data_IF_301652476788
#
_entry.id   IF_301652476788
#
_cell.length_a   1.000
_cell.length_b   1.000
_cell.length_c   1.000
_cell.angle_alpha   90.00
_cell.angle_beta   90.00
_cell.angle_gamma   90.00
#
_symmetry.space_group_name_H-M   'P 1'
#
loop_
_entity.id
_entity.type
_entity.pdbx_description
1 polymer ?
#
# COMPACT_ATOMS: atom_id res chain seq x y z
N UNK A 1 11.51 -14.41 22.37
CA UNK A 1 12.44 -13.77 21.63
C UNK A 1 12.44 -12.40 21.63
N UNK A 2 13.68 -11.88 21.83
CA UNK A 2 14.13 -10.55 21.80
C UNK A 2 13.94 -10.38 21.00
N UNK A 3 13.30 -8.85 20.34
CA UNK A 3 13.30 -8.58 19.23
C UNK A 3 14.67 -7.61 19.27
N UNK A 4 15.05 -8.13 17.77
CA UNK A 4 16.54 -7.53 16.82
C UNK A 4 16.45 -6.08 17.23
N UNK A 5 17.27 -5.33 17.64
CA UNK A 5 17.53 -3.68 17.58
C UNK A 5 17.21 -3.24 16.51
N UNK A 6 17.30 -3.70 15.24
CA UNK A 6 16.63 -3.49 13.89
C UNK A 6 15.23 -3.63 13.63
N UNK A 7 14.22 -4.56 14.30
CA UNK A 7 13.18 -4.41 14.08
C UNK A 7 12.67 -3.51 15.02
N UNK A 8 13.00 -3.53 16.34
CA UNK A 8 12.49 -2.42 17.14
C UNK A 8 12.47 -1.23 16.75
N UNK A 9 13.88 -0.60 16.64
CA UNK A 9 13.82 0.63 14.79
C UNK A 9 12.35 0.85 14.41
N UNK A 10 12.51 -0.38 13.62
CA UNK A 10 11.34 -0.05 12.53
C UNK A 10 10.10 -0.05 12.83
N UNK A 11 9.55 -0.79 13.90
CA UNK A 11 8.71 -0.81 14.60
C UNK A 11 7.95 0.88 15.41
N UNK A 12 9.38 1.51 15.65
CA UNK A 12 9.39 2.81 17.01
C UNK A 12 8.91 3.81 16.04
N UNK A 13 8.60 4.61 17.13
CA UNK A 13 8.39 6.38 16.03
C UNK A 13 9.54 6.63 15.46
N UNK A 14 10.56 6.58 16.50
CA UNK A 14 12.24 7.35 15.48
C UNK A 14 12.19 6.78 14.22
N UNK A 15 11.43 5.65 13.22
CA UNK A 15 11.80 5.17 12.06
C UNK A 15 10.35 5.88 11.46
N UNK A 16 9.01 5.75 11.91
CA UNK A 16 8.52 6.89 11.32
C UNK A 16 8.95 8.16 11.48
N UNK A 17 9.33 8.98 12.29
CA UNK A 17 9.93 10.36 11.79
C UNK A 17 11.02 10.31 10.99
N UNK A 18 12.03 9.28 10.98
CA UNK A 18 12.73 9.39 9.71
C UNK A 18 12.32 9.30 8.51
N UNK A 19 10.76 8.04 8.42
CA UNK A 19 9.86 8.70 7.11
C UNK A 19 9.66 9.97 7.04
N UNK A 20 9.74 10.63 7.75
CA UNK A 20 8.59 11.93 7.66
C UNK A 20 9.51 13.21 7.36
N UNK A 21 10.90 12.67 7.70
CA UNK A 21 12.21 13.80 6.93
C UNK A 21 12.97 13.66 6.05
N UNK A 22 12.56 12.39 5.26
CA UNK A 22 12.72 11.66 4.26
C UNK A 22 11.95 12.74 3.21
N UNK A 23 10.91 13.07 3.33
CA UNK A 23 10.15 13.86 2.79
C UNK A 23 10.53 15.22 2.19
N UNK A 24 11.14 15.60 2.37
CA UNK A 24 11.98 17.04 3.09
C UNK A 24 13.43 16.74 2.26
N UNK A 25 14.18 15.66 2.35
CA UNK A 25 15.63 15.41 1.92
C UNK A 25 15.58 14.75 0.32
N UNK A 26 14.62 13.99 0.05
CA UNK A 26 14.35 13.42 -1.64
C UNK A 26 13.50 14.25 -2.25
N UNK A 27 14.31 14.84 -2.91
CA UNK A 27 13.49 15.91 -4.06
C UNK A 27 12.52 14.66 -4.85
N UNK A 28 12.44 15.13 -6.01
CA UNK A 28 12.01 14.11 -7.26
C UNK A 28 13.48 14.65 -8.24
N UNK A 29 13.37 13.27 -9.22
CA UNK A 29 14.52 13.58 -9.79
C UNK A 29 13.48 13.62 -11.47
N UNK A 30 14.06 14.65 -12.52
CA UNK A 30 14.34 14.63 -13.66
C UNK A 30 15.52 14.87 -14.66
N UNK A 31 15.42 14.11 -15.89
CA UNK A 31 16.68 14.15 -16.65
C UNK A 31 16.34 15.92 -17.27
N UNK A 32 14.95 16.22 -17.86
CA UNK A 32 15.07 17.63 -18.26
C UNK A 32 14.31 18.72 -17.46
N UNK A 33 15.28 19.93 -17.24
CA UNK A 33 14.35 20.91 -17.52
C UNK A 33 13.86 21.23 -15.67
N UNK A 34 14.67 20.34 -14.75
CA UNK A 34 14.66 20.09 -13.65
C UNK A 34 15.32 21.79 -12.42
N UNK A 35 14.67 22.12 -11.90
CA UNK A 35 13.81 23.03 -10.66
C UNK A 35 14.03 23.18 -9.11
N UNK A 36 14.03 23.28 -8.51
CA UNK A 36 13.99 23.23 -7.28
C UNK A 36 12.97 24.03 -6.65
N UNK A 37 12.40 25.12 -7.53
CA UNK A 37 11.12 25.59 -7.31
C UNK A 37 9.77 24.66 -7.84
N UNK A 38 10.34 23.80 -8.62
CA UNK A 38 9.41 23.13 -9.62
C UNK A 38 9.27 22.26 -9.52
N UNK A 39 9.88 21.37 -8.07
CA UNK A 39 9.45 19.95 -7.75
C UNK A 39 8.33 19.57 -7.34
N UNK A 40 7.57 20.64 -6.90
CA UNK A 40 5.67 20.10 -6.51
C UNK A 40 5.14 20.00 -7.54
N UNK A 41 5.20 20.36 -8.97
CA UNK A 41 5.18 20.39 -10.21
C UNK A 41 5.17 19.04 -10.78
N UNK A 42 6.93 19.24 -10.98
CA UNK A 42 7.36 17.55 -11.52
C UNK A 42 6.25 16.07 -10.83
N UNK A 43 6.60 16.20 -9.40
CA UNK A 43 5.46 15.35 -8.73
C UNK A 43 4.51 14.59 -9.68
N UNK A 44 3.41 15.99 -9.74
CA UNK A 44 1.69 15.88 -10.24
C UNK A 44 2.05 15.71 -11.56
N UNK A 45 2.86 16.03 -12.31
CA UNK A 45 2.66 15.65 -13.58
C UNK A 45 3.62 14.15 -13.73
N UNK A 46 4.34 13.62 -12.64
CA UNK A 46 4.86 12.54 -12.73
C UNK A 46 4.20 11.32 -13.26
N UNK A 47 3.10 11.55 -11.55
CA UNK A 47 2.04 10.84 -10.89
C UNK A 47 1.06 10.82 -12.25
N UNK A 48 1.16 11.92 -13.13
CA UNK A 48 -0.56 12.00 -13.81
C UNK A 48 -0.05 11.21 -15.39
N UNK A 49 1.61 10.89 -15.86
CA UNK A 49 1.95 10.51 -17.18
C UNK A 49 3.05 8.89 -16.13
N UNK A 50 2.76 8.87 -15.40
CA UNK A 50 3.13 7.46 -14.83
C UNK A 50 2.97 5.92 -15.75
N UNK A 51 4.21 5.21 -15.50
CA UNK A 51 4.09 4.01 -16.42
C UNK A 51 2.33 2.80 -16.13
N UNK A 52 2.04 3.43 -15.45
CA UNK A 52 0.71 2.73 -14.53
C UNK A 52 -0.25 3.08 -15.92
N UNK A 53 -0.35 3.90 -16.66
CA UNK A 53 -1.16 4.50 -17.17
C UNK A 53 -1.15 3.56 -18.81
N UNK A 54 0.06 3.26 -19.11
CA UNK A 54 0.14 2.11 -20.01
C UNK A 54 -0.27 1.02 -19.28
N UNK A 55 -0.66 0.61 -18.09
CA UNK A 55 -0.33 -1.27 -17.70
C UNK A 55 -1.87 -1.45 -17.83
N UNK A 56 -2.96 0.14 -17.51
CA UNK A 56 -4.15 -0.19 -17.67
C UNK A 56 -4.79 -1.55 -18.47
N UNK A 57 -3.92 -1.43 -19.75
CA UNK A 57 -4.64 -2.76 -20.66
C UNK A 57 -4.66 -3.61 -20.48
N UNK A 58 -3.55 -3.65 -19.51
CA UNK A 58 -3.17 -5.55 -18.71
C UNK A 58 -4.11 -5.12 -17.30
N UNK A 59 -4.70 -4.75 -17.03
CA UNK A 59 -5.57 -4.42 -15.59
C UNK A 59 -5.82 -6.02 -15.31
N UNK A 60 -6.30 -6.42 -16.38
CA UNK A 60 -7.34 -8.07 -15.99
C UNK A 60 -6.61 -8.86 -15.56
N UNK A 61 -5.08 -8.98 -16.34
CA UNK A 61 -4.25 -10.39 -15.50
C UNK A 61 -3.97 -9.99 -14.13
N UNK A 62 -3.48 -8.76 -13.69
CA UNK A 62 -2.79 -7.72 -12.26
C UNK A 62 -4.01 -9.00 -11.11
N UNK A 63 -5.38 -8.25 -11.72
CA UNK A 63 -6.56 -8.22 -11.46
C UNK A 63 -6.73 -9.76 -10.55
N UNK A 64 -7.03 -10.61 -11.53
CA UNK A 64 -7.15 -12.25 -11.90
C UNK A 64 -6.12 -12.85 -10.79
N UNK A 65 -4.89 -12.18 -11.14
CA UNK A 65 -3.46 -13.02 -9.93
C UNK A 65 -3.95 -12.87 -8.58
N UNK A 66 -4.14 -11.22 -8.26
CA UNK A 66 -4.58 -11.18 -7.00
C UNK A 66 -5.66 -11.62 -6.29
N UNK A 67 -6.87 -11.32 -7.08
CA UNK A 67 -7.92 -12.54 -6.55
C UNK A 67 -7.31 -14.15 -6.49
N UNK A 68 -6.89 -14.37 -7.11
CA UNK A 68 -6.47 -16.06 -7.13
C UNK A 68 -5.72 -15.94 -5.83
N UNK A 69 -4.65 -15.39 -5.43
CA UNK A 69 -3.60 -14.87 -4.34
C UNK A 69 -4.38 -14.62 -3.23
N UNK A 70 -5.46 -13.87 -2.87
CA UNK A 70 -6.18 -13.43 -1.83
C UNK A 70 -7.30 -14.41 -1.57
N UNK A 71 -7.16 -15.33 -2.44
CA UNK A 71 -8.68 -16.63 -2.14
C UNK A 71 -7.18 -17.99 -1.65
N UNK A 72 -6.48 -17.80 -2.30
CA UNK A 72 -5.26 -19.42 -2.01
C UNK A 72 -4.82 -18.76 -0.46
N UNK A 73 -4.64 -17.57 -0.02
CA UNK A 73 -4.22 -17.05 0.95
C UNK A 73 -5.38 -17.18 2.47
N UNK A 74 -6.52 -16.97 2.02
CA UNK A 74 -7.85 -17.35 2.75
C UNK A 74 -8.16 -19.10 2.95
N UNK A 75 -8.09 -19.85 1.63
CA UNK A 75 -8.11 -21.06 1.83
C UNK A 75 -7.19 -21.91 2.32
N UNK A 76 -6.19 -21.37 2.30
CA UNK A 76 -4.87 -22.64 2.34
C UNK A 76 -4.11 -22.08 3.76
N UNK A 77 -4.43 -20.57 4.21
CA UNK A 77 -4.22 -19.97 5.56
C UNK A 77 -2.56 -20.52 5.60
N UNK A 78 -2.33 -20.61 6.83
CA UNK A 78 -0.21 -21.33 6.86
C UNK A 78 0.08 -21.57 5.65
N UNK A 79 -0.24 -22.48 5.00
CA UNK A 79 0.28 -23.20 3.83
C UNK A 79 0.59 -21.92 2.90
N UNK A 80 0.26 -21.55 2.75
CA UNK A 80 0.21 -20.48 1.46
C UNK A 80 0.66 -19.01 1.75
N UNK A 81 0.78 -18.82 3.60
CA UNK A 81 1.28 -17.44 3.76
C UNK A 81 2.77 -17.15 3.21
N UNK A 82 3.47 -18.09 2.92
CA UNK A 82 4.74 -17.28 2.67
C UNK A 82 4.71 -17.06 1.13
N UNK A 83 4.17 -17.60 0.42
CA UNK A 83 3.89 -17.26 -1.13
C UNK A 83 3.39 -16.04 -1.36
N UNK A 84 2.22 -15.98 -0.98
CA UNK A 84 1.33 -14.89 -0.45
C UNK A 84 2.61 -13.41 -0.12
N UNK A 85 3.19 -13.95 0.75
CA UNK A 85 3.86 -12.75 1.54
C UNK A 85 4.94 -12.35 0.19
N UNK A 86 5.52 -12.99 -0.77
CA UNK A 86 6.51 -12.75 -2.00
C UNK A 86 5.68 -11.97 -2.59
N UNK A 87 4.42 -12.73 -2.77
CA UNK A 87 3.41 -12.17 -4.36
C UNK A 87 3.59 -10.66 -3.87
N UNK A 88 2.53 -10.09 -2.49
CA UNK A 88 2.59 -9.08 -2.37
C UNK A 88 3.78 -8.12 -2.04
N UNK A 89 4.82 -8.45 -1.90
CA UNK A 89 6.80 -7.85 -2.03
C UNK A 89 6.66 -7.31 -3.66
N UNK A 90 6.70 -8.27 -4.01
CA UNK A 90 6.35 -8.06 -5.87
C UNK A 90 5.87 -6.73 -6.41
N UNK A 91 4.69 -7.03 -6.28
CA UNK A 91 3.64 -6.06 -5.95
C UNK A 91 3.70 -4.62 -5.89
N UNK A 92 4.31 -4.93 -4.37
CA UNK A 92 5.17 -3.75 -3.96
C UNK A 92 5.99 -2.72 -4.36
N UNK A 93 7.24 -3.90 -5.47
CA UNK A 93 8.31 -3.12 -5.67
C UNK A 93 7.31 -2.70 -7.14
N UNK A 94 6.70 -3.52 -7.66
CA UNK A 94 6.15 -3.33 -9.10
C UNK A 94 5.46 -1.68 -8.78
N UNK A 95 4.54 -1.93 -7.69
CA UNK A 95 4.05 -0.03 -7.29
C UNK A 95 4.98 1.09 -7.11
N UNK A 96 6.34 0.87 -6.72
CA UNK A 96 7.23 1.61 -6.31
C UNK A 96 8.05 1.89 -7.54
N UNK A 97 7.73 1.12 -8.41
CA UNK A 97 8.38 1.82 -10.33
C UNK A 97 7.57 2.41 -10.95
N UNK A 98 5.62 1.18 -10.94
CA UNK A 98 4.87 2.08 -12.04
C UNK A 98 4.04 3.25 -12.31
N UNK A 99 3.54 3.52 -10.63
CA UNK A 99 2.86 4.73 -10.08
C UNK A 99 3.98 5.89 -9.72
N UNK A 100 5.11 5.63 -9.93
CA UNK A 100 5.85 6.60 -9.48
C UNK A 100 7.11 7.28 -10.26
N UNK A 101 7.53 6.63 -11.38
CA UNK A 101 8.18 6.98 -12.37
C UNK A 101 7.31 7.21 -13.75
N UNK A 102 7.77 8.29 -14.88
CA UNK A 102 7.55 8.26 -16.17
C UNK A 102 8.19 8.72 -16.79
N UNK A 103 8.29 8.63 -18.34
CA UNK A 103 9.00 9.22 -19.22
C UNK A 103 8.00 10.16 -20.13
N UNK A 104 8.23 11.43 -20.44
CA UNK A 104 8.22 12.48 -21.05
C UNK A 104 8.74 13.49 -21.50
N UNK A 105 8.00 14.04 -22.73
CA UNK A 105 8.78 14.74 -23.31
C UNK A 105 9.36 15.95 -22.12
N UNK A 106 8.20 16.35 -21.42
CA UNK A 106 8.27 17.76 -20.48
C UNK A 106 9.78 18.00 -20.16
N UNK A 107 9.99 16.12 -19.11
CA UNK A 107 10.58 16.26 -18.18
C UNK A 107 11.68 15.16 -18.15
N UNK A 108 11.75 14.81 -19.52
CA UNK A 108 12.36 13.37 -19.74
C UNK A 108 12.38 12.20 -18.65
N UNK A 109 13.22 11.23 -18.28
CA UNK A 109 12.81 10.30 -17.41
C UNK A 109 12.68 11.09 -16.05
N UNK A 110 11.40 10.85 -14.92
CA UNK A 110 11.17 12.01 -13.73
C UNK A 110 10.73 10.69 -12.80
N UNK A 111 10.78 10.93 -11.70
CA UNK A 111 10.92 10.40 -10.78
C UNK A 111 10.55 10.88 -9.48
N UNK A 112 9.41 10.09 -8.71
CA UNK A 112 8.87 10.92 -7.05
C UNK A 112 10.26 9.85 -6.22
N UNK A 113 11.00 10.08 -5.62
CA UNK A 113 11.88 9.53 -5.90
C UNK A 113 11.41 9.23 -4.49
N UNK A 114 11.17 9.91 -3.30
CA UNK A 114 10.68 9.78 -2.16
C UNK A 114 9.87 8.62 -1.63
N UNK A 115 8.65 8.54 -2.73
CA UNK A 115 7.60 7.73 -3.03
C UNK A 115 8.38 6.25 -3.69
N UNK A 116 9.28 5.80 -4.34
CA UNK A 116 10.27 4.54 -4.39
C UNK A 116 11.03 4.21 -3.65
N UNK A 117 11.70 5.38 -2.90
CA UNK A 117 11.99 4.83 -1.83
C UNK A 117 11.32 4.07 -0.83
N UNK A 118 9.94 4.84 0.24
CA UNK A 118 9.26 4.20 0.90
C UNK A 118 8.58 2.71 0.34
N UNK A 119 8.26 3.07 -0.94
CA UNK A 119 7.22 1.60 -1.16
C UNK A 119 8.42 0.67 -1.66
N UNK A 120 9.46 0.95 -2.18
CA UNK A 120 10.26 -0.09 -2.31
C UNK A 120 10.67 -0.58 -1.26
N UNK A 121 10.94 -0.02 -0.22
CA UNK A 121 11.14 -0.50 1.49
C UNK A 121 10.17 -1.32 2.18
N UNK A 122 8.63 -1.29 1.85
CA UNK A 122 7.49 -1.62 2.26
C UNK A 122 7.96 -3.29 1.73
N UNK A 123 8.40 -3.12 -0.02
CA UNK A 123 8.88 -4.39 -0.84
C UNK A 123 9.63 -4.94 -0.21
N UNK A 124 10.44 -4.88 0.19
CA UNK A 124 11.66 -5.55 0.46
C UNK A 124 11.34 -5.62 1.96
N UNK A 125 10.86 -5.01 2.53
CA UNK A 125 10.29 -5.92 4.24
C UNK A 125 9.28 -7.12 3.76
N UNK A 126 8.28 -6.94 2.95
CA UNK A 126 7.63 -7.98 2.71
C UNK A 126 8.45 -9.34 1.78
N UNK A 127 9.74 -8.85 1.22
CA UNK A 127 10.05 -10.01 0.93
C UNK A 127 10.80 -10.53 1.43
N UNK A 128 11.43 -10.26 2.67
CA UNK A 128 12.48 -10.51 3.73
C UNK A 128 11.72 -10.97 4.41
N UNK A 129 10.34 -10.83 5.31
CA UNK A 129 9.52 -11.40 5.73
C UNK A 129 8.81 -13.08 4.60
N UNK A 130 9.15 -13.05 3.57
CA UNK A 130 8.49 -14.28 2.97
C UNK A 130 10.25 -15.42 2.90
N UNK A 131 11.12 -14.46 3.15
CA UNK A 131 12.31 -15.30 2.89
C UNK A 131 12.36 -16.19 4.26
N UNK A 132 12.14 -15.75 5.17
CA UNK A 132 11.99 -15.49 7.02
C UNK A 132 11.15 -16.61 7.05
N UNK A 133 9.91 -16.82 6.47
CA UNK A 133 8.90 -17.55 6.59
C UNK A 133 8.08 -17.17 7.82
N UNK A 134 8.48 -15.90 7.99
CA UNK A 134 7.70 -15.19 9.56
C UNK A 134 6.08 -14.95 9.64
N UNK A 135 5.70 -14.78 8.58
CA UNK A 135 4.27 -14.54 8.10
C UNK A 135 3.41 -15.60 8.23
N UNK A 136 2.71 -15.88 9.11
CA UNK A 136 1.11 -16.56 8.67
C UNK A 136 0.06 -16.06 8.89
N UNK A 137 -0.71 -16.82 7.99
CA UNK A 137 -2.36 -16.61 7.85
C UNK A 137 -3.11 -16.24 8.26
N UNK A 138 -3.38 -16.45 9.37
CA UNK A 138 -4.29 -17.50 10.21
C UNK A 138 -5.96 -16.84 10.26
N UNK A 139 -5.86 -16.18 10.63
CA UNK A 139 -7.42 -15.30 10.92
C UNK A 139 -7.74 -15.32 11.89
N UNK A 140 -6.69 -15.47 12.71
CA UNK A 140 -7.34 -15.48 14.37
C UNK A 140 -8.11 -14.49 14.86
N UNK A 141 -8.19 -13.61 14.68
CA UNK A 141 -8.09 -12.23 14.97
C UNK A 141 -9.41 -11.78 14.11
N UNK A 142 -10.40 -12.49 13.76
CA UNK A 142 -11.48 -11.88 13.06
C UNK A 142 -12.29 -11.86 14.25
N UNK A 143 -13.10 -11.22 14.54
CA UNK A 143 -13.64 -10.21 15.59
C UNK A 143 -14.55 -9.00 15.16
N UNK A 144 -15.66 -8.85 16.20
CA UNK A 144 -16.65 -7.27 16.34
C UNK A 144 -15.76 -5.98 15.78
N UNK A 145 -14.80 -6.07 16.48
CA UNK A 145 -13.53 -5.39 16.17
C UNK A 145 -12.91 -4.65 15.22
N UNK A 146 -12.75 -6.03 14.31
CA UNK A 146 -11.52 -5.98 13.16
C UNK A 146 -12.38 -6.45 11.82
N UNK A 147 -13.56 -7.14 12.27
CA UNK A 147 -14.44 -7.44 10.83
C UNK A 147 -15.13 -6.42 9.63
N UNK A 148 -15.21 -5.23 10.54
CA UNK A 148 -15.80 -4.06 9.48
C UNK A 148 -14.15 -3.80 8.52
N UNK A 149 -12.98 -4.40 8.53
CA UNK A 149 -11.94 -3.93 7.84
C UNK A 149 -12.18 -4.90 6.59
N UNK A 150 -12.75 -6.28 6.77
CA UNK A 150 -13.27 -6.91 5.23
C UNK A 150 -14.32 -5.95 4.33
N UNK A 151 -15.51 -5.16 4.85
CA UNK A 151 -15.97 -4.74 3.52
C UNK A 151 -15.35 -3.15 3.22
N UNK A 152 -14.20 -3.28 4.20
CA UNK A 152 -13.39 -2.31 3.55
C UNK A 152 -12.45 -2.18 2.38
N UNK A 153 -11.95 -3.12 2.60
CA UNK A 153 -10.90 -3.94 1.99
C UNK A 153 -11.78 -4.98 0.36
N UNK A 154 -13.13 -5.11 0.20
CA UNK A 154 -13.65 -5.44 -1.19
C UNK A 154 -13.98 -4.31 -1.81
N UNK A 155 -14.43 -3.06 -0.99
CA UNK A 155 -14.92 -2.01 -1.44
C UNK A 155 -13.41 -1.18 -2.35
N UNK A 156 -11.80 -1.60 -1.76
CA UNK A 156 -10.68 -1.47 -2.37
C UNK A 156 -10.26 -2.49 -3.63
N UNK A 157 -10.81 -3.39 -3.65
CA UNK A 157 -10.28 -4.27 -4.47
C UNK A 157 -11.39 -3.96 -5.59
N UNK A 158 -12.67 -3.93 -5.29
CA UNK A 158 -13.74 -3.53 -6.47
C UNK A 158 -13.38 -2.16 -6.99
N UNK A 159 -13.04 -1.04 -6.25
CA UNK A 159 -12.77 0.03 -6.86
C UNK A 159 -13.21 0.61 -8.07
N UNK A 160 -14.63 0.58 -7.67
CA UNK A 160 -15.80 1.04 -8.31
C UNK A 160 -15.83 2.89 -9.00
N UNK A 161 -14.77 3.17 -9.92
CA UNK A 161 -14.50 4.34 -10.32
C UNK A 161 -14.02 4.42 -12.10
N UNK A 162 -14.47 5.22 -12.77
CA UNK A 162 -14.00 5.10 -13.88
C UNK A 162 -12.38 6.24 -14.02
N UNK A 163 -11.93 5.48 -14.95
CA UNK A 163 -10.34 5.76 -14.68
C UNK A 163 -10.23 7.28 -15.71
N UNK A 164 -10.97 7.47 -16.74
CA UNK A 164 -11.65 8.68 -17.37
C UNK A 164 -11.97 9.59 -17.05
N UNK A 165 -13.07 9.68 -15.88
CA UNK A 165 -13.50 10.58 -15.57
C UNK A 165 -13.46 11.35 -14.30
N UNK A 166 -12.43 10.34 -13.42
CA UNK A 166 -12.55 10.19 -11.62
C UNK A 166 -13.89 9.96 -11.06
N UNK A 167 -14.96 9.37 -11.55
CA UNK A 167 -16.38 9.58 -10.99
C UNK A 167 -16.63 8.35 -10.21
N UNK A 168 -17.10 8.33 -9.61
CA UNK A 168 -17.98 6.58 -8.93
C UNK A 168 -18.74 6.03 -9.94
N UNK A 169 -18.30 4.74 -10.25
CA UNK A 169 -19.07 4.21 -11.55
C UNK A 169 -19.27 2.77 -11.10
N UNK A 170 -20.11 2.39 -10.33
CA UNK A 170 -20.54 1.25 -9.57
C UNK A 170 -20.67 -0.36 -10.49
N UNK A 171 -20.03 0.12 -11.47
CA UNK A 171 -20.47 -1.40 -12.72
C UNK A 171 -19.29 -2.63 -12.02
N UNK A 172 -19.93 -4.22 -12.10
CA UNK A 172 -19.39 -5.05 -11.54
C UNK A 172 -18.03 -4.88 -12.42
N UNK A 173 -17.94 -4.97 -13.78
CA UNK A 173 -16.66 -5.45 -14.43
C UNK A 173 -15.26 -4.89 -13.41
N UNK A 174 -15.39 -3.55 -13.45
CA UNK A 174 -14.44 -3.11 -12.00
C UNK A 174 -13.43 -4.16 -11.16
N UNK A 175 -14.35 -5.36 -11.07
CA UNK A 175 -13.80 -6.57 -9.83
C UNK A 175 -12.72 -7.23 -10.55
N UNK A 176 -12.75 -7.12 -12.06
CA UNK A 176 -11.76 -8.16 -12.34
C UNK A 176 -10.73 -7.87 -13.38
N UNK A 177 -11.39 -6.50 -13.99
CA UNK A 177 -10.85 -5.60 -15.17
C UNK A 177 -10.38 -4.41 -14.68
N UNK A 178 -10.84 -4.15 -13.55
CA UNK A 178 -10.47 -2.86 -12.52
C UNK A 178 -8.69 -2.25 -12.04
N UNK A 179 -8.49 -1.24 -12.44
CA UNK A 179 -7.08 -1.03 -12.42
C UNK A 179 -6.82 -1.07 -10.89
N UNK A 180 -6.97 -1.39 -10.01
CA UNK A 180 -7.26 -1.76 -8.44
C UNK A 180 -5.92 -2.94 -7.82
N UNK A 181 -5.31 -3.58 -8.75
CA UNK A 181 -4.17 -4.35 -8.01
C UNK A 181 -3.29 -4.27 -8.58
N UNK A 182 -3.26 -2.49 -9.63
CA UNK A 182 -2.04 -1.89 -10.17
C UNK A 182 -1.61 -0.89 -9.22
N UNK A 183 -2.18 -1.00 -8.35
CA UNK A 183 -2.09 0.44 -7.80
C UNK A 183 -1.74 0.22 -6.13
N UNK A 184 -0.90 1.21 -5.19
CA UNK A 184 -0.60 0.95 -4.00
C UNK A 184 -1.95 1.04 -3.15
N UNK A 185 -2.44 2.52 -3.75
CA UNK A 185 -3.53 3.44 -2.95
C UNK A 185 -4.87 2.16 -2.68
N UNK A 186 -5.49 1.56 -3.60
CA UNK A 186 -6.59 0.29 -3.45
C UNK A 186 -5.67 -0.94 -2.28
N UNK A 187 -4.29 -1.45 -2.77
CA UNK A 187 -4.24 -2.86 -2.54
C UNK A 187 -3.74 -2.66 -1.31
N UNK A 188 -2.75 -1.59 -0.78
CA UNK A 188 -2.51 -1.55 0.97
C UNK A 188 -3.43 -1.48 1.49
N UNK A 189 -4.99 -1.20 2.10
CA UNK A 189 -6.42 -1.23 2.73
C UNK A 189 -6.12 -3.08 2.67
N UNK A 190 -6.42 -3.80 1.34
CA UNK A 190 -6.27 -4.92 1.30
C UNK A 190 -5.49 -5.92 2.00
N UNK A 191 -4.38 -5.18 1.58
CA UNK A 191 -3.19 -6.29 2.49
C UNK A 191 -2.66 -5.95 4.22
N UNK A 192 -3.59 -5.13 4.43
CA UNK A 192 -3.91 -4.22 6.16
C UNK A 192 -4.75 -5.09 6.59
N UNK A 193 -5.81 -4.87 5.89
CA UNK A 193 -6.81 -5.77 6.32
C UNK A 193 -6.38 -7.48 6.42
N UNK A 194 -5.53 -8.16 5.80
CA UNK A 194 -4.76 -9.44 6.09
C UNK A 194 -4.18 -9.62 7.17
N UNK A 195 -3.40 -8.85 7.10
CA UNK A 195 -2.72 -8.61 8.52
C UNK A 195 -3.20 -8.46 9.80
N UNK A 196 -4.16 -7.01 9.64
CA UNK A 196 -5.21 -7.03 11.02
C UNK A 196 -6.08 -8.20 11.14
N UNK A 197 -6.68 -9.34 10.54
CA UNK A 197 -7.34 -10.36 10.82
C UNK A 197 -6.29 -11.70 11.13
N UNK A 198 -5.29 -11.11 10.69
CA UNK A 198 -3.71 -12.73 11.41
C UNK A 198 -3.06 -12.02 12.13
N UNK A 199 -3.40 -10.95 13.05
CA UNK A 199 -2.38 -10.41 13.55
C UNK A 199 -1.55 -11.06 14.86
N UNK A 200 -2.03 -12.16 15.20
CA UNK A 200 -0.95 -12.93 16.00
C UNK A 200 0.31 -13.78 15.10
N UNK A 201 -0.03 -14.13 13.75
CA UNK A 201 1.01 -14.86 13.12
C UNK A 201 1.92 -14.18 11.93
N UNK A 202 1.58 -12.59 12.17
CA UNK A 202 2.54 -11.84 11.14
C UNK A 202 3.15 -11.29 11.83
N UNK A 203 4.13 -10.54 11.07
CA UNK A 203 5.53 -10.06 11.52
C UNK A 203 5.14 -8.37 11.42
N UNK A 204 5.61 -8.24 12.78
CA UNK A 204 4.50 -6.51 13.32
C UNK A 204 5.44 -5.35 12.67
N UNK A 205 6.82 -5.90 12.13
CA UNK A 205 7.52 -5.00 11.27
C UNK A 205 7.01 -5.02 9.51
N UNK A 206 6.62 -5.80 9.10
CA UNK A 206 5.60 -5.67 7.65
C UNK A 206 4.04 -5.30 7.95
N UNK A 207 3.13 -5.37 9.33
CA UNK A 207 2.24 -4.54 10.05
C UNK A 207 2.53 -3.26 9.68
N UNK A 208 3.42 -2.73 10.36
CA UNK A 208 3.70 -1.25 11.03
C UNK A 208 4.27 -0.50 10.11
N UNK A 209 5.18 -0.87 9.24
CA UNK A 209 6.10 -0.64 8.28
C UNK A 209 5.46 0.04 7.11
N UNK A 210 4.32 -0.97 6.86
CA UNK A 210 3.27 -0.90 5.40
C UNK A 210 2.36 0.26 5.91
N UNK A 211 1.92 -0.31 7.41
CA UNK A 211 1.22 0.97 8.01
C UNK A 211 1.85 2.39 8.10
N UNK A 212 2.63 2.70 9.03
CA UNK A 212 3.39 4.09 8.15
C UNK A 212 3.41 4.30 7.02
N UNK A 213 3.71 3.68 6.10
CA UNK A 213 4.41 4.65 4.52
C UNK A 213 2.58 4.50 4.20
N UNK A 214 1.66 3.50 4.59
CA UNK A 214 0.69 3.74 4.62
C UNK A 214 0.01 5.68 4.53
N UNK A 215 -0.20 5.67 5.94
CA UNK A 215 -0.68 7.01 6.69
C UNK A 215 0.11 8.25 5.66
N UNK A 216 1.37 8.13 5.30
CA UNK A 216 2.59 9.13 4.70
C UNK A 216 1.66 9.55 3.24
N UNK A 217 1.47 8.36 2.50
CA UNK A 217 0.61 8.56 1.58
C UNK A 217 -0.82 8.74 1.39
N UNK A 218 -1.17 8.22 2.34
CA UNK A 218 -2.56 8.39 2.22
C UNK A 218 -3.09 10.44 3.00
N UNK A 219 -2.17 10.73 3.48
CA UNK A 219 -1.93 12.08 3.84
C UNK A 219 -2.03 12.92 2.51
N UNK A 220 -1.30 12.73 1.85
CA UNK A 220 -0.50 13.45 -0.06
C UNK A 220 -1.98 13.29 -0.24
N UNK A 221 -2.49 11.40 -0.65
CA UNK A 221 -3.70 12.21 -1.23
C UNK A 221 -5.06 12.71 -0.80
N UNK A 222 -5.02 13.07 0.95
CA UNK A 222 -5.69 14.00 1.11
C UNK A 222 -5.97 15.58 0.43
N UNK A 223 -4.88 15.85 -0.16
CA UNK A 223 -4.43 17.22 -0.96
C UNK A 223 -5.60 16.55 -2.36
N UNK A 224 -6.06 16.18 -2.37
CA UNK A 224 -6.85 15.61 -3.93
C UNK A 224 -8.52 16.13 -3.00
N UNK A 225 -8.74 16.44 -1.95
CA UNK A 225 -9.96 17.28 -1.51
C UNK A 225 -10.04 19.23 -2.00
N UNK A 226 -8.42 19.58 -2.32
CA UNK A 226 -8.58 21.07 -1.78
C UNK A 226 -8.58 21.25 -3.80
N UNK A 227 -8.98 20.16 -4.29
CA UNK A 227 -8.69 20.54 -5.98
C UNK A 227 -10.86 20.03 -6.33
N UNK A 228 -11.25 21.28 -7.41
CA UNK A 228 -12.37 21.41 -7.50
C UNK A 228 -12.95 20.03 -8.21
N UNK A 229 -12.29 19.51 -8.52
CA UNK A 229 -12.82 18.03 -9.61
C UNK A 229 -12.50 16.58 -8.32
N UNK A 230 -11.53 16.99 -7.25
CA UNK A 230 -10.86 15.94 -6.63
C UNK A 230 -11.48 15.57 -5.62
N UNK A 231 -13.10 16.02 -5.41
CA UNK A 231 -14.02 15.53 -4.38
C UNK A 231 -13.69 13.89 -4.24
N UNK A 232 -14.33 13.27 -4.96
CA UNK A 232 -14.61 12.15 -5.20
C UNK A 232 -13.38 11.24 -5.15
N UNK A 233 -12.08 11.21 -5.49
CA UNK A 233 -10.64 10.96 -5.95
C UNK A 233 -10.14 11.08 -4.76
N UNK A 234 -10.62 12.17 -3.61
CA UNK A 234 -10.38 12.18 -2.43
C UNK A 234 -11.02 11.37 -1.61
N UNK A 235 -12.22 10.91 -1.68
CA UNK A 235 -12.70 10.26 -0.80
C UNK A 235 -12.41 9.00 -1.25
N UNK A 236 -12.13 8.26 -2.05
CA UNK A 236 -11.98 7.21 -2.57
C UNK A 236 -10.26 6.45 -1.80
N UNK A 237 -9.39 7.69 -1.31
CA UNK A 237 -8.50 7.65 -0.41
C UNK A 237 -8.40 7.45 0.54
N UNK A 238 -9.38 7.55 1.27
CA UNK A 238 -9.73 7.60 2.69
C UNK A 238 -9.70 6.18 3.51
N UNK A 239 -9.96 4.94 2.83
CA UNK A 239 -9.41 3.89 3.14
C UNK A 239 -8.28 3.35 3.21
N UNK A 240 -7.34 3.49 2.68
CA UNK A 240 -5.78 4.09 2.78
C UNK A 240 -5.64 4.58 3.77
N UNK A 241 -6.02 5.89 4.17
CA UNK A 241 -5.42 6.53 5.50
C UNK A 241 -6.12 5.66 6.67
N UNK A 242 -7.49 5.69 6.45
CA UNK A 242 -8.36 5.21 7.65
C UNK A 242 -7.56 3.69 8.08
N UNK A 243 -7.67 2.63 7.26
CA UNK A 243 -6.92 1.40 7.80
C UNK A 243 -5.21 1.56 8.01
N UNK A 244 -5.00 2.48 7.59
CA UNK A 244 -3.25 2.50 8.40
C UNK A 244 -3.19 3.37 9.83
N UNK A 245 -4.05 3.84 9.58
CA UNK A 245 -3.80 4.73 11.40
C UNK A 245 -4.51 3.68 12.48
N UNK A 246 -5.60 2.98 11.32
CA UNK A 246 -6.31 1.54 12.50
C UNK A 246 -5.25 0.75 12.77
N UNK A 247 -4.25 0.07 11.15
CA UNK A 247 -3.32 -0.77 11.94
C UNK A 247 -2.59 -0.08 12.61
N UNK A 248 -1.76 1.10 12.24
CA UNK A 248 -1.06 1.26 13.03
C UNK A 248 -1.39 1.04 15.28
N UNK A 249 -2.55 1.55 15.07
CA UNK A 249 -2.84 1.67 16.62
C UNK A 249 -3.44 0.16 17.32
N UNK A 250 -4.11 -0.54 16.17
CA UNK A 250 -4.35 -1.95 16.83
C UNK A 250 -2.69 -2.89 16.75
N UNK A 251 -2.07 -2.57 16.48
CA UNK A 251 -0.65 -2.76 16.74
C UNK A 251 0.10 -2.65 17.51
N UNK A 252 -0.24 -1.51 18.59
CA UNK A 252 -0.16 -1.13 19.71
C UNK A 252 -0.43 -2.05 21.02
N UNK A 253 -1.81 -2.97 20.46
CA UNK A 253 -1.96 -3.87 21.71
C UNK A 253 -1.00 -4.72 22.18
N UNK A 254 -0.63 -4.78 22.86
CA UNK A 254 -0.30 -6.11 24.16
C UNK A 254 -0.57 -6.92 23.80
N UNK A 255 0.92 -8.31 22.83
CA UNK A 255 -0.04 -9.62 23.38
C UNK A 255 -0.55 -9.81 24.69
N UNK A 256 -1.73 -9.77 24.70
CA UNK A 256 -2.38 -10.56 25.64
C UNK A 256 -1.35 -11.85 26.15
N UNK A 257 -0.56 -12.28 26.83
CA UNK A 257 0.28 -13.32 27.65
C UNK A 257 -0.99 -14.44 27.11
N UNK A 258 -0.57 -15.79 26.93
CA UNK A 258 -1.37 -16.81 27.43
C UNK A 258 -0.61 -16.80 28.99
N UNK A 259 -1.52 -15.76 29.89
CA UNK A 259 -1.51 -16.40 30.74
C UNK A 259 -2.82 -17.74 31.04
N UNK A 260 -1.49 -18.55 31.62
CA UNK A 260 -2.32 -19.63 32.11
C UNK A 260 -3.77 -19.95 32.35
N UNK A 261 -4.93 -20.71 32.33
CA UNK A 261 -5.70 -21.30 33.07
C UNK A 261 -6.03 -22.84 32.72
#
# INVERSE_FOLDING_TARGET
MKANRWESFLTSWKFFSLLVVLQFILMPVATKDFRFEAAGDIVFYTLQHAFIMDMYSYSFYFQVVMILALIAVVVWKGKFSRVFTAIAGCFYLLYAVIQNMAVTEQHGFSMVTVNVAMIGFVALVWLWAAWKGNNEFSFDNVTWKTGWTIPVALFCLWWPMSLKTALPDFQLHYLYDGGSALAFCPMTPVFLTLLVLSKRGVNRVVLRVTAMVGVIIGCYNMGNFASETGFYVGLYHLPLLGMSIYALLSSRQKRQNPECV
#
